data_IF_096166734819
#
_entry.id   IF_096166734819
#
_cell.length_a   1.000
_cell.length_b   1.000
_cell.length_c   1.000
_cell.angle_alpha   90.00
_cell.angle_beta   90.00
_cell.angle_gamma   90.00
#
_symmetry.space_group_name_H-M   'P 1'
#
loop_
_entity.id
_entity.type
_entity.pdbx_description
1 polymer ?
#
# COMPACT_ATOMS: atom_id res chain seq x y z
N UNK A 1 13.13 29.77 -13.92
CA UNK A 1 12.33 28.31 -13.69
C UNK A 1 13.17 27.02 -12.77
N UNK A 2 12.55 26.86 -11.51
CA UNK A 2 12.58 26.44 -10.04
C UNK A 2 11.51 25.13 -10.19
N UNK A 3 11.47 24.21 -10.59
CA UNK A 3 9.96 23.24 -10.37
C UNK A 3 10.98 22.66 -9.10
N UNK A 4 10.70 22.97 -8.15
CA UNK A 4 11.05 22.27 -6.76
C UNK A 4 9.99 20.60 -7.05
N UNK A 5 11.07 19.69 -6.92
CA UNK A 5 10.35 18.54 -7.33
C UNK A 5 9.29 18.47 -5.71
N UNK A 6 8.63 18.56 -5.72
CA UNK A 6 7.41 17.60 -4.98
C UNK A 6 7.96 16.22 -5.29
N UNK A 7 8.18 15.27 -3.72
CA UNK A 7 8.33 13.99 -3.35
C UNK A 7 7.11 13.49 -3.85
N UNK A 8 7.21 13.10 -5.53
CA UNK A 8 6.67 12.00 -6.32
C UNK A 8 6.14 10.10 -5.63
N UNK A 9 6.14 10.53 -4.30
CA UNK A 9 5.99 9.47 -3.52
C UNK A 9 5.39 9.54 -2.07
N UNK A 10 4.23 10.19 -2.06
CA UNK A 10 2.69 9.78 -1.86
C UNK A 10 1.86 9.11 -2.21
N UNK A 11 2.42 7.99 -1.64
CA UNK A 11 1.60 6.83 -2.53
C UNK A 11 0.13 6.70 -1.26
N UNK A 12 -1.05 7.28 -1.45
CA UNK A 12 -2.31 7.28 -0.79
C UNK A 12 -2.63 5.73 -0.10
N UNK A 13 -2.47 5.80 1.29
CA UNK A 13 -3.34 4.55 2.48
C UNK A 13 -4.16 3.89 1.88
N UNK A 14 -5.15 4.62 1.00
CA UNK A 14 -5.89 3.68 0.42
C UNK A 14 -5.94 2.51 -0.84
N UNK A 15 -4.46 3.42 -1.48
CA UNK A 15 -4.23 2.38 -2.60
C UNK A 15 -2.95 1.22 -1.83
N UNK A 16 -3.03 1.44 -1.09
CA UNK A 16 -1.66 0.42 -0.24
C UNK A 16 -2.72 -0.58 0.04
N UNK A 17 -3.66 -0.47 0.50
CA UNK A 17 -5.28 -1.60 0.83
C UNK A 17 -5.57 -1.95 -0.07
N UNK A 18 -5.59 -1.73 -1.32
CA UNK A 18 -6.17 -2.38 -2.01
C UNK A 18 -5.15 -3.24 -2.92
N UNK A 19 -3.91 -2.76 -2.66
CA UNK A 19 -2.85 -3.49 -3.21
C UNK A 19 -2.37 -5.01 -2.18
N UNK A 20 -3.33 -4.41 -0.94
CA UNK A 20 -2.84 -6.02 0.02
C UNK A 20 -3.93 -6.83 -0.18
N UNK A 21 -5.15 -6.08 -0.50
CA UNK A 21 -6.26 -7.01 -0.88
C UNK A 21 -5.80 -8.00 -1.85
N UNK A 22 -5.93 -6.98 -2.98
CA UNK A 22 -5.31 -7.80 -4.57
C UNK A 22 -4.23 -9.54 -4.04
N UNK A 23 -3.46 -8.80 -3.74
CA UNK A 23 -2.39 -10.01 -2.67
C UNK A 23 -2.86 -11.15 -2.19
N UNK A 24 -3.58 -10.94 -1.31
CA UNK A 24 -4.03 -11.48 -0.95
C UNK A 24 -5.90 -12.24 -1.50
N UNK A 25 -6.28 -12.01 -2.73
CA UNK A 25 -7.31 -12.37 -3.05
C UNK A 25 -6.12 -13.72 -4.18
N UNK A 26 -5.23 -13.02 -4.49
CA UNK A 26 -4.60 -13.93 -5.48
C UNK A 26 -3.86 -15.09 -4.90
N UNK A 27 -3.24 -15.29 -3.60
CA UNK A 27 -2.61 -15.81 -2.47
C UNK A 27 -3.85 -17.36 -1.81
N UNK A 28 -4.87 -16.82 -2.31
CA UNK A 28 -6.11 -17.42 -1.95
C UNK A 28 -6.86 -18.72 -3.29
N UNK A 29 -7.15 -17.57 -4.16
CA UNK A 29 -7.44 -18.05 -5.30
C UNK A 29 -6.78 -19.04 -6.63
N UNK A 30 -5.43 -18.44 -6.41
CA UNK A 30 -4.29 -19.17 -6.97
C UNK A 30 -3.97 -21.11 -6.85
N UNK A 31 -3.90 -21.22 -5.66
CA UNK A 31 -4.00 -22.62 -4.96
C UNK A 31 -4.50 -23.58 -5.90
N UNK A 32 -6.18 -23.15 -5.83
CA UNK A 32 -7.32 -24.42 -6.37
C UNK A 32 -6.99 -23.75 -8.06
N UNK A 33 -6.62 -22.92 -8.82
CA UNK A 33 -7.09 -22.80 -10.23
C UNK A 33 -5.76 -23.97 -10.67
N UNK A 34 -4.29 -23.95 -9.97
CA UNK A 34 -2.78 -24.35 -9.95
C UNK A 34 -3.23 -25.66 -9.96
N UNK A 35 -3.48 -26.28 -9.19
CA UNK A 35 -4.39 -27.66 -9.08
C UNK A 35 -5.17 -28.00 -9.83
N UNK A 36 -6.13 -27.35 -10.38
CA UNK A 36 -7.30 -28.19 -11.42
C UNK A 36 -6.00 -27.92 -12.67
N UNK A 37 -5.30 -27.17 -13.06
CA UNK A 37 -3.63 -27.08 -14.25
C UNK A 37 -3.00 -28.31 -14.36
N UNK A 38 -2.30 -28.72 -12.65
CA UNK A 38 -1.71 -29.80 -12.57
C UNK A 38 -2.05 -30.35 -12.88
N UNK A 39 -3.17 -31.25 -12.09
CA UNK A 39 -4.27 -32.47 -12.06
C UNK A 39 -4.16 -33.31 -14.27
N UNK A 40 -5.47 -32.05 -14.61
CA UNK A 40 -5.53 -32.36 -16.06
C UNK A 40 -4.17 -32.36 -16.74
N UNK A 41 -2.92 -31.80 -16.41
CA UNK A 41 -1.78 -31.67 -17.54
C UNK A 41 -1.16 -32.46 -17.19
N UNK A 42 -0.84 -33.21 -15.73
CA UNK A 42 -0.19 -34.38 -15.64
C UNK A 42 -1.18 -36.00 -16.10
N UNK A 43 -2.28 -35.38 -16.36
CA UNK A 43 -2.99 -36.82 -17.07
C UNK A 43 -2.70 -36.52 -18.54
N UNK A 44 -2.51 -35.59 -19.45
CA UNK A 44 -2.18 -35.10 -20.46
C UNK A 44 -1.24 -35.49 -21.13
N UNK A 45 0.28 -35.35 -20.12
CA UNK A 45 1.81 -35.45 -20.22
C UNK A 45 1.26 -37.24 -20.08
N UNK A 46 0.58 -38.07 -19.15
CA UNK A 46 0.97 -39.42 -19.33
C UNK A 46 0.23 -39.77 -20.27
N UNK A 47 -0.85 -39.40 -21.00
CA UNK A 47 -1.84 -39.86 -22.51
C UNK A 47 -0.41 -39.67 -23.43
N UNK A 48 0.21 -38.38 -23.77
CA UNK A 48 1.05 -38.38 -24.87
C UNK A 48 2.29 -39.31 -24.60
N UNK A 49 2.70 -39.67 -23.04
CA UNK A 49 3.97 -40.19 -22.71
C UNK A 49 3.61 -41.90 -23.41
N UNK A 50 2.20 -42.29 -23.15
CA UNK A 50 1.80 -43.68 -23.53
C UNK A 50 1.68 -43.59 -25.16
N UNK A 51 1.34 -42.79 -25.50
CA UNK A 51 1.47 -42.35 -27.39
C UNK A 51 2.45 -42.08 -27.57
N UNK A 52 4.03 -42.55 -27.17
CA UNK A 52 5.56 -42.35 -27.56
C UNK A 52 5.46 -40.92 -27.82
N UNK A 53 4.94 -40.15 -27.68
CA UNK A 53 5.59 -38.62 -28.05
C UNK A 53 6.14 -38.12 -27.01
N UNK A 54 7.62 -37.44 -27.13
CA UNK A 54 8.57 -36.93 -26.34
C UNK A 54 7.98 -35.60 -25.64
N UNK A 55 6.89 -35.12 -26.07
CA UNK A 55 6.08 -33.91 -25.46
C UNK A 55 5.49 -34.13 -24.20
N UNK A 56 4.92 -35.45 -23.84
CA UNK A 56 4.47 -35.96 -22.33
C UNK A 56 5.42 -35.61 -21.10
N UNK A 57 6.68 -35.82 -21.59
CA UNK A 57 7.90 -35.53 -20.89
C UNK A 57 8.22 -33.95 -20.89
N UNK A 58 7.94 -33.19 -21.65
CA UNK A 58 8.77 -31.51 -21.54
C UNK A 58 7.17 -31.09 -21.06
N UNK A 59 5.93 -31.67 -21.26
CA UNK A 59 4.54 -31.49 -20.68
C UNK A 59 4.91 -31.13 -18.84
N UNK A 60 5.15 -32.68 -18.66
CA UNK A 60 5.72 -33.01 -17.33
C UNK A 60 6.53 -31.88 -16.83
N UNK A 61 7.87 -31.76 -17.04
CA UNK A 61 8.18 -30.66 -16.95
C UNK A 61 7.53 -29.21 -16.66
N UNK A 62 7.44 -28.71 -17.36
CA UNK A 62 6.71 -27.81 -17.62
C UNK A 62 6.00 -27.36 -16.25
N UNK A 63 4.86 -28.21 -16.09
CA UNK A 63 4.08 -28.29 -14.55
C UNK A 63 4.72 -28.50 -13.89
N UNK A 64 5.79 -29.14 -13.61
CA UNK A 64 6.57 -28.89 -12.52
C UNK A 64 6.99 -27.60 -11.95
N UNK A 65 7.84 -26.74 -13.16
CA UNK A 65 8.06 -25.21 -13.05
C UNK A 65 6.93 -24.74 -13.13
N UNK A 66 5.77 -25.14 -13.35
CA UNK A 66 4.24 -24.08 -13.19
C UNK A 66 4.11 -24.28 -11.78
N UNK A 67 4.01 -25.21 -11.06
CA UNK A 67 3.82 -25.27 -9.48
C UNK A 67 4.72 -25.15 -8.76
N UNK A 68 5.97 -24.73 -8.98
CA UNK A 68 6.66 -23.80 -7.62
C UNK A 68 6.81 -22.68 -8.26
N UNK A 69 6.30 -21.99 -9.68
CA UNK A 69 6.01 -20.77 -9.84
C UNK A 69 4.87 -19.96 -8.78
N UNK A 70 4.26 -20.98 -9.41
CA UNK A 70 2.80 -21.03 -8.60
C UNK A 70 2.53 -20.52 -6.64
N UNK A 71 4.26 -21.65 -6.09
CA UNK A 71 4.04 -21.38 -4.89
C UNK A 71 5.31 -20.43 -4.42
N UNK A 72 6.10 -19.60 -5.15
CA UNK A 72 7.20 -18.75 -5.63
C UNK A 72 5.98 -17.43 -5.05
N UNK A 73 5.02 -17.59 -6.39
CA UNK A 73 3.99 -16.03 -5.96
C UNK A 73 2.81 -16.16 -4.91
N UNK A 74 2.24 -16.75 -4.29
CA UNK A 74 2.20 -17.46 -3.17
C UNK A 74 2.61 -16.68 -1.87
N UNK A 75 3.88 -17.04 -1.63
CA UNK A 75 4.81 -16.48 -0.88
C UNK A 75 5.41 -14.84 -1.22
N UNK A 76 5.43 -14.47 -2.13
CA UNK A 76 5.35 -13.02 -2.50
C UNK A 76 4.56 -12.43 -2.20
N UNK A 77 3.23 -12.58 -2.58
CA UNK A 77 2.18 -12.43 -2.20
C UNK A 77 1.31 -12.05 -0.62
N UNK A 78 1.90 -13.22 0.05
CA UNK A 78 2.04 -13.24 1.71
C UNK A 78 3.18 -12.15 2.26
N UNK A 79 4.13 -12.24 1.69
CA UNK A 79 5.29 -10.97 2.32
C UNK A 79 4.93 -9.57 1.48
N UNK A 80 4.06 -9.56 1.04
CA UNK A 80 3.79 -8.11 0.60
C UNK A 80 2.24 -7.35 1.70
N UNK A 81 1.47 -8.32 2.10
CA UNK A 81 0.24 -8.56 2.36
C UNK A 81 1.12 -7.92 4.32
N UNK A 82 1.82 -9.12 4.56
CA UNK A 82 2.71 -8.91 6.05
C UNK A 82 2.98 -7.65 6.13
N UNK A 83 4.23 -6.88 4.78
CA UNK A 83 4.83 -5.26 4.75
C UNK A 83 3.99 -4.35 5.23
N UNK A 84 2.54 -4.36 4.08
CA UNK A 84 2.00 -3.65 4.41
C UNK A 84 1.15 -3.45 5.56
N UNK A 85 0.73 -4.36 5.97
CA UNK A 85 -0.05 -4.50 7.23
C UNK A 85 0.89 -4.14 8.36
N UNK A 86 1.76 -4.23 8.33
CA UNK A 86 3.29 -3.33 9.21
C UNK A 86 3.09 -2.08 9.03
N UNK A 87 3.27 -1.60 8.00
CA UNK A 87 3.58 -0.36 7.68
C UNK A 87 2.54 0.42 8.03
N UNK A 88 1.27 -0.02 8.08
CA UNK A 88 -0.15 0.59 7.86
C UNK A 88 0.11 1.24 10.04
N UNK A 89 0.13 -0.32 10.50
CA UNK A 89 0.28 0.29 11.74
C UNK A 89 1.07 1.30 12.39
N UNK A 90 2.58 0.57 11.61
CA UNK A 90 3.69 1.60 12.10
C UNK A 90 2.99 3.16 11.66
N UNK A 91 2.60 3.03 10.86
CA UNK A 91 2.04 4.63 10.64
C UNK A 91 1.25 5.26 11.39
N UNK A 92 -0.12 4.61 12.05
CA UNK A 92 -0.75 4.78 12.60
C UNK A 92 -0.61 5.27 14.11
N UNK A 93 0.57 4.16 14.58
CA UNK A 93 1.04 4.45 15.67
C UNK A 93 1.78 5.71 15.33
N UNK A 94 2.83 6.37 15.05
CA UNK A 94 3.13 7.17 14.52
C UNK A 94 2.36 8.59 14.44
N UNK A 95 1.10 8.37 13.91
CA UNK A 95 0.65 9.52 13.91
C UNK A 95 -0.23 10.04 15.33
N UNK A 96 -0.35 9.13 16.02
CA UNK A 96 -1.24 8.89 17.03
C UNK A 96 0.04 9.80 18.27
N UNK A 97 1.58 9.15 18.49
CA UNK A 97 2.58 9.78 18.82
C UNK A 97 2.29 11.67 18.59
N UNK A 98 2.49 11.58 16.78
CA UNK A 98 2.76 12.74 16.57
C UNK A 98 1.44 14.00 17.23
N UNK A 99 0.15 13.28 17.00
CA UNK A 99 -0.98 13.93 17.55
C UNK A 99 -0.81 14.43 18.76
N UNK A 100 -0.28 13.37 20.28
CA UNK A 100 0.15 13.12 21.22
C UNK A 100 1.10 14.26 21.57
N UNK A 101 2.43 14.67 21.38
CA UNK A 101 3.54 15.83 20.95
C UNK A 101 2.77 16.83 20.13
N UNK A 102 2.20 17.32 19.76
CA UNK A 102 1.79 18.57 19.16
C UNK A 102 0.84 18.83 20.41
N UNK A 103 -0.11 17.99 20.90
CA UNK A 103 -1.27 18.57 21.62
C UNK A 103 -0.48 19.01 22.71
N UNK A 104 0.42 18.65 23.15
CA UNK A 104 1.54 18.15 24.45
C UNK A 104 2.21 19.93 24.37
N UNK A 105 2.66 20.32 23.40
CA UNK A 105 3.62 21.08 22.81
C UNK A 105 2.66 22.44 22.69
N UNK A 106 1.52 22.46 22.21
CA UNK A 106 0.37 23.49 22.37
C UNK A 106 0.32 23.74 23.72
N UNK A 107 0.10 22.82 24.65
CA UNK A 107 -0.05 23.15 25.53
C UNK A 107 1.31 24.12 26.48
N UNK A 108 1.87 23.22 26.23
CA UNK A 108 3.18 23.89 26.60
C UNK A 108 3.79 25.75 26.33
N UNK A 109 3.33 25.48 25.14
CA UNK A 109 3.20 27.10 24.47
C UNK A 109 1.97 28.26 25.24
N UNK A 110 1.30 27.79 25.68
CA UNK A 110 -0.13 27.98 26.43
C UNK A 110 0.52 28.65 27.64
N UNK A 111 1.20 27.89 28.56
CA UNK A 111 1.86 27.95 29.35
C UNK A 111 2.77 29.13 29.49
N UNK A 112 3.56 28.35 28.50
CA UNK A 112 5.03 29.36 28.54
C UNK A 112 4.38 31.00 27.93
N UNK A 113 3.60 31.19 27.49
CA UNK A 113 2.45 32.60 27.02
C UNK A 113 2.17 33.60 28.17
N UNK A 114 1.26 32.27 29.38
CA UNK A 114 0.56 32.64 30.11
C UNK A 114 1.78 33.57 30.90
N UNK A 115 3.07 32.93 31.26
CA UNK A 115 4.09 33.34 31.90
C UNK A 115 4.31 34.65 31.88
N UNK A 116 4.32 35.22 30.45
CA UNK A 116 4.56 36.40 30.10
C UNK A 116 3.17 37.48 29.85
N UNK A 117 2.12 36.84 30.74
CA UNK A 117 0.88 37.36 30.61
C UNK A 117 0.19 37.80 29.30
N UNK A 118 0.57 36.79 27.95
CA UNK A 118 -0.06 36.67 26.95
C UNK A 118 -0.77 35.78 26.41
N UNK A 119 -1.89 36.02 25.79
CA UNK A 119 -2.67 35.11 25.53
C UNK A 119 -2.49 34.40 24.12
N UNK A 120 -2.81 33.09 23.76
CA UNK A 120 -2.79 33.01 21.69
C UNK A 120 -3.57 33.01 21.42
N UNK A 121 -4.78 34.37 21.64
CA UNK A 121 -5.24 35.44 20.56
C UNK A 121 -4.09 36.99 20.33
N UNK A 122 -3.07 36.89 20.97
CA UNK A 122 -2.33 38.42 21.00
C UNK A 122 -1.28 37.49 19.83
N UNK A 123 -1.56 35.89 19.39
CA UNK A 123 -0.53 35.76 18.30
C UNK A 123 -0.96 35.30 17.23
N UNK A 124 -2.66 35.94 17.08
CA UNK A 124 -3.38 35.53 16.03
C UNK A 124 -2.42 36.50 14.78
N UNK A 125 -1.74 36.12 13.73
CA UNK A 125 -1.03 37.31 12.59
C UNK A 125 -2.27 38.24 12.30
N UNK A 126 -1.90 39.33 12.58
CA UNK A 126 -2.79 40.29 12.04
C UNK A 126 -3.13 39.88 10.68
N UNK A 127 -4.54 39.80 10.49
CA UNK A 127 -5.45 39.33 9.29
C UNK A 127 -4.77 40.73 8.34
N UNK A 128 -4.02 40.59 7.71
CA UNK A 128 -3.57 41.76 7.05
C UNK A 128 -4.52 41.66 5.70
N UNK A 129 -4.24 43.02 5.13
CA UNK A 129 -5.33 43.23 4.33
C UNK A 129 -5.63 42.04 2.72
N UNK A 130 -7.14 41.84 2.62
CA UNK A 130 -7.14 40.81 1.43
C UNK A 130 -6.27 40.88 0.46
N UNK A 131 -5.41 39.90 0.29
CA UNK A 131 -4.45 39.84 -1.24
C UNK A 131 -5.30 39.83 -1.96
N UNK A 132 -5.45 40.75 -2.76
CA UNK A 132 -6.36 40.96 -4.21
C UNK A 132 -5.92 39.99 -5.21
N UNK A 133 -6.27 39.00 -5.51
CA UNK A 133 -6.18 38.17 -6.24
C UNK A 133 -6.09 36.35 -6.38
N UNK A 134 -7.15 36.50 -4.99
CA UNK A 134 -7.07 34.83 -4.91
C UNK A 134 -8.75 34.54 -5.13
N UNK A 135 -8.57 34.33 -6.65
CA UNK A 135 -9.95 33.51 -6.82
C UNK A 135 -11.36 33.38 -5.78
N UNK A 136 -12.42 34.58 -6.08
CA UNK A 136 -13.80 33.86 -6.86
C UNK A 136 -13.90 32.80 -7.88
N UNK A 137 -14.21 31.62 -7.28
CA UNK A 137 -14.71 30.78 -8.50
C UNK A 137 -14.10 29.39 -8.39
N UNK A 138 -14.54 28.65 -7.44
CA UNK A 138 -15.06 27.32 -7.52
C UNK A 138 -16.60 27.13 -6.23
N UNK A 139 -17.38 27.89 -6.41
CA UNK A 139 -18.44 27.40 -6.14
C UNK A 139 -19.70 27.21 -7.31
N UNK A 140 -20.15 25.93 -7.21
CA UNK A 140 -20.93 25.44 -8.67
C UNK A 140 -20.09 25.07 -9.61
N UNK A 141 -19.88 23.70 -9.49
CA UNK A 141 -20.14 22.41 -10.06
C UNK A 141 -19.76 21.23 -9.63
#
# INVERSE_FOLDING_TARGET
MGHEAEPDLAVPGEDLVRVGQEASSLREGMPAKAMVAEASSYEAASALSAAGFGSGGALREAMARFGEKARDLGRACESIESHLAGTVTVHAALEEDLRARVRAAGVGQVDYLAGFGLTPADLERPSGPPVPGRNAAIEDL
#
